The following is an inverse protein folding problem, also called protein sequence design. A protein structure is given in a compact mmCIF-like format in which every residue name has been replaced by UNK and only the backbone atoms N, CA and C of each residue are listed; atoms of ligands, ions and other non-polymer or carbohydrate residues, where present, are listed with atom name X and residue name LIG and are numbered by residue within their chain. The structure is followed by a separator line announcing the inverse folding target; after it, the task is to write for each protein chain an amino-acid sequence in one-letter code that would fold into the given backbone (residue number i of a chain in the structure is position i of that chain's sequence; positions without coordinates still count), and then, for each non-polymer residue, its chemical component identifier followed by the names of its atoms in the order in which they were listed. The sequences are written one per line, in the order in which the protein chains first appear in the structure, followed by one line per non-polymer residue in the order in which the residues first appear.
data_IF_947279463556
#
_entry.id   IF_947279463556
#
_cell.length_a   1.000
_cell.length_b   1.000
_cell.length_c   1.000
_cell.angle_alpha   90.00
_cell.angle_beta   90.00
_cell.angle_gamma   90.00
#
_symmetry.space_group_name_H-M   'P 1'
#
loop_
_entity.id
_entity.type
_entity.pdbx_description
1 polymer ?
#
# COMPACT_ATOMS: atom_id res chain seq x y z
N UNK A 1 -7.00 4.45 -17.99
CA UNK A 1 -7.36 4.26 -16.69
C UNK A 1 -7.56 5.21 -15.64
N UNK A 2 -8.54 5.15 -14.45
CA UNK A 2 -9.10 5.99 -13.37
C UNK A 2 -7.85 6.90 -13.04
N UNK A 3 -8.09 7.93 -12.95
CA UNK A 3 -7.24 9.28 -11.33
C UNK A 3 -7.10 8.57 -10.23
N UNK A 4 -6.12 8.77 -9.52
CA UNK A 4 -6.01 8.57 -8.69
C UNK A 4 -7.41 8.66 -6.74
N UNK A 5 -7.73 9.24 -7.50
CA UNK A 5 -9.42 10.22 -6.77
C UNK A 5 -10.52 10.40 -7.26
N UNK A 6 -11.67 10.26 -6.99
CA UNK A 6 -12.75 10.70 -7.88
C UNK A 6 -13.01 11.98 -7.54
N UNK A 7 -13.88 12.98 -9.00
CA UNK A 7 -14.20 14.28 -8.21
C UNK A 7 -16.13 14.03 -8.03
N UNK A 8 -16.61 14.58 -7.00
CA UNK A 8 -17.85 14.58 -6.50
C UNK A 8 -18.38 13.16 -6.92
N UNK A 9 -17.49 12.03 -6.40
CA UNK A 9 -17.55 10.46 -6.55
C UNK A 9 -17.17 9.81 -8.20
N UNK A 10 -17.13 10.53 -9.01
CA UNK A 10 -16.71 10.16 -10.31
C UNK A 10 -15.75 10.16 -10.71
N UNK A 11 -14.76 9.01 -11.39
CA UNK A 11 -13.35 9.04 -11.85
C UNK A 11 -13.53 9.84 -13.30
N UNK A 12 -12.16 10.57 -12.93
CA UNK A 12 -12.03 10.68 -14.87
C UNK A 12 -10.34 9.87 -14.88
N UNK A 13 -10.56 10.05 -16.44
CA UNK A 13 -9.40 9.27 -16.98
C UNK A 13 -8.34 9.56 -17.59
N UNK A 14 -7.27 8.97 -17.47
CA UNK A 14 -5.59 9.39 -18.18
C UNK A 14 -5.14 8.37 -18.91
N UNK A 15 -4.02 8.78 -19.10
CA UNK A 15 -3.07 7.64 -19.21
C UNK A 15 -2.32 6.63 -18.30
N UNK A 16 -1.64 5.52 -18.73
CA UNK A 16 -0.88 5.10 -17.36
C UNK A 16 0.78 5.32 -17.16
N UNK A 17 0.16 6.44 -16.52
CA UNK A 17 1.29 7.24 -16.00
C UNK A 17 1.54 7.49 -14.37
N UNK A 18 0.19 8.05 -13.69
CA UNK A 18 0.45 7.60 -11.90
C UNK A 18 1.04 6.42 -11.48
N UNK A 19 1.03 6.67 -9.97
CA UNK A 19 1.69 5.47 -8.81
C UNK A 19 0.41 4.23 -8.98
N UNK A 20 -0.72 4.47 -9.05
CA UNK A 20 -1.95 4.21 -8.81
C UNK A 20 -2.60 3.02 -9.73
N UNK A 21 -2.61 3.67 -11.12
CA UNK A 21 -3.11 2.23 -12.15
C UNK A 21 -3.00 0.83 -11.90
N UNK A 22 -1.93 0.53 -10.90
CA UNK A 22 -2.22 -0.81 -10.73
C UNK A 22 -3.03 -1.53 -9.89
N UNK A 23 -3.53 -0.39 -9.07
CA UNK A 23 -4.82 -0.90 -8.02
C UNK A 23 -5.88 -1.22 -9.07
N UNK A 24 -6.42 -0.30 -10.00
CA UNK A 24 -7.75 -0.30 -11.16
C UNK A 24 -7.43 -1.82 -11.67
N UNK A 25 -6.34 -2.15 -11.82
CA UNK A 25 -6.42 -3.31 -12.96
C UNK A 25 -6.45 -4.95 -12.02
N UNK A 26 -5.55 -4.47 -10.47
CA UNK A 26 -5.71 -5.76 -9.37
C UNK A 26 -7.23 -5.68 -9.04
N UNK A 27 -8.48 -4.56 -9.30
CA UNK A 27 -9.69 -4.87 -8.90
C UNK A 27 -10.21 -5.23 -10.11
N UNK A 28 -9.95 -5.14 -11.28
CA UNK A 28 -10.16 -6.20 -12.49
C UNK A 28 -10.26 -8.09 -12.32
N UNK A 29 -9.09 -7.95 -11.69
CA UNK A 29 -8.53 -9.12 -11.15
C UNK A 29 -9.34 -10.00 -10.34
N UNK A 30 -9.43 -9.46 -9.20
CA UNK A 30 -10.24 -9.05 -8.02
C UNK A 30 -11.63 -9.88 -8.13
N UNK A 31 -12.44 -8.96 -9.15
CA UNK A 31 -13.97 -9.24 -9.88
C UNK A 31 -13.68 -10.37 -10.77
N UNK A 32 -12.70 -10.64 -11.57
CA UNK A 32 -12.92 -11.70 -12.32
C UNK A 32 -12.64 -13.18 -11.17
N UNK A 33 -11.80 -13.33 -9.97
CA UNK A 33 -11.89 -14.38 -9.22
C UNK A 33 -13.42 -14.37 -8.42
N UNK A 34 -13.96 -13.30 -8.00
CA UNK A 34 -15.07 -13.26 -7.51
C UNK A 34 -15.94 -13.44 -8.16
N UNK A 35 -16.29 -13.26 -9.45
CA UNK A 35 -17.66 -13.58 -10.73
C UNK A 35 -17.37 -14.48 -12.03
N UNK A 36 -16.28 -15.10 -11.90
CA UNK A 36 -15.59 -16.00 -12.95
C UNK A 36 -15.77 -14.81 -14.60
N UNK A 37 -16.26 -13.59 -14.23
CA UNK A 37 -16.91 -13.23 -15.75
C UNK A 37 -15.68 -12.41 -16.60
N UNK A 38 -15.29 -13.30 -17.80
CA UNK A 38 -14.02 -12.99 -18.75
C UNK A 38 -13.76 -11.66 -19.06
N UNK A 39 -15.08 -10.54 -18.98
CA UNK A 39 -14.81 -9.36 -19.37
C UNK A 39 -14.07 -8.81 -17.99
N UNK A 40 -13.74 -8.67 -17.15
CA UNK A 40 -12.69 -8.16 -16.13
C UNK A 40 -11.41 -8.74 -16.28
N UNK A 41 -11.44 -9.76 -16.78
CA UNK A 41 -10.16 -10.24 -17.45
C UNK A 41 -9.71 -10.42 -18.49
N UNK A 42 -10.23 -9.87 -19.51
CA UNK A 42 -10.34 -9.23 -21.04
C UNK A 42 -9.85 -8.14 -20.46
N UNK A 43 -9.94 -7.02 -19.79
CA UNK A 43 -9.92 -5.90 -19.54
C UNK A 43 -8.56 -5.66 -18.81
N UNK A 44 -8.14 -6.74 -17.88
CA UNK A 44 -7.44 -6.83 -16.77
C UNK A 44 -6.10 -7.20 -17.85
N UNK A 45 -5.90 -7.65 -18.72
CA UNK A 45 -4.98 -8.27 -20.12
C UNK A 45 -5.04 -7.29 -20.68
N UNK A 46 -5.28 -6.42 -21.00
CA UNK A 46 -5.34 -5.48 -22.00
C UNK A 46 -4.94 -4.03 -21.23
N UNK A 47 -4.83 -4.22 -19.35
CA UNK A 47 -4.28 -3.26 -18.99
C UNK A 47 -2.77 -3.82 -18.69
N UNK A 48 -2.66 -5.23 -18.36
CA UNK A 48 -0.93 -6.00 -18.61
C UNK A 48 -0.23 -5.23 -19.75
N UNK A 49 -0.86 -5.47 -20.99
CA UNK A 49 -0.04 -4.75 -21.84
C UNK A 49 0.36 -3.42 -21.80
N UNK A 50 -0.79 -2.25 -21.60
CA UNK A 50 -0.23 -1.22 -21.02
C UNK A 50 0.56 -1.11 -19.94
N UNK A 51 0.97 -1.92 -19.01
CA UNK A 51 2.46 -1.71 -17.86
C UNK A 51 3.70 -2.18 -18.72
N UNK A 52 3.40 -3.10 -20.01
CA UNK A 52 4.71 -3.55 -20.82
C UNK A 52 5.07 -2.79 -21.32
N UNK A 53 4.45 -1.97 -22.06
CA UNK A 53 4.25 -0.97 -22.74
C UNK A 53 5.11 0.86 -22.14
N UNK A 54 4.77 0.45 -20.79
CA UNK A 54 4.86 1.94 -20.13
C UNK A 54 6.24 1.49 -20.26
N UNK A 55 6.91 -0.19 -19.57
CA UNK A 55 8.53 -0.38 -19.65
C UNK A 55 9.21 0.57 -20.47
N UNK A 56 8.48 -0.24 -21.69
CA UNK A 56 9.01 0.15 -23.33
C UNK A 56 9.37 1.69 -23.21
N UNK A 57 8.25 2.77 -22.92
CA UNK A 57 8.66 3.64 -22.84
C UNK A 57 9.04 4.53 -22.25
N UNK A 58 9.80 3.98 -21.01
CA UNK A 58 10.54 4.34 -19.91
C UNK A 58 9.47 5.72 -19.00
N UNK A 59 8.20 5.39 -19.06
CA UNK A 59 7.52 6.22 -18.87
C UNK A 59 7.42 6.58 -16.71
N UNK A 60 7.59 7.37 -16.34
CA UNK A 60 7.37 7.76 -14.63
C UNK A 60 7.53 6.43 -14.26
N UNK A 61 8.79 5.99 -14.12
CA UNK A 61 9.30 4.87 -13.78
C UNK A 61 10.47 4.85 -12.04
N UNK A 62 10.68 6.52 -12.45
CA UNK A 62 11.76 6.70 -11.56
C UNK A 62 11.16 6.91 -10.23
N UNK A 63 10.56 5.91 -9.35
CA UNK A 63 10.06 6.35 -8.47
C UNK A 63 9.67 4.41 -7.88
N UNK A 64 9.62 4.25 -5.96
CA UNK A 64 9.56 3.08 -5.70
C UNK A 64 8.36 2.59 -5.84
N UNK A 65 7.48 2.88 -6.30
CA UNK A 65 5.90 2.79 -6.09
C UNK A 65 6.20 1.63 -7.07
N UNK A 66 6.88 1.14 -8.10
CA UNK A 66 6.53 -0.31 -9.10
C UNK A 66 6.01 -1.19 -8.46
N UNK A 67 6.39 -1.52 -7.06
CA UNK A 67 5.61 -2.55 -6.27
C UNK A 67 3.91 -2.38 -6.53
N UNK A 68 3.32 -0.97 -5.86
CA UNK A 68 1.63 -1.02 -6.26
C UNK A 68 1.55 -1.22 -7.86
N UNK A 69 2.30 -0.66 -8.89
CA UNK A 69 1.65 -0.62 -9.98
C UNK A 69 1.86 -2.13 -10.39
N UNK A 70 3.05 -3.05 -10.26
CA UNK A 70 3.48 -4.11 -11.12
C UNK A 70 2.90 -5.60 -10.04
N UNK A 71 2.15 -5.52 -8.56
CA UNK A 71 2.12 -6.61 -7.78
C UNK A 71 0.43 -7.23 -8.04
N UNK A 72 -0.03 -5.48 -8.06
CA UNK A 72 -1.61 -5.96 -8.24
C UNK A 72 -1.96 -6.26 -9.88
N UNK A 73 -1.53 -5.61 -10.62
CA UNK A 73 -1.51 -5.64 -12.27
C UNK A 73 -1.03 -7.44 -12.86
N UNK A 74 0.47 -7.07 -12.86
CA UNK A 74 1.39 -7.92 -13.96
C UNK A 74 1.69 -9.39 -12.93
N UNK A 75 1.92 -9.79 -11.65
CA UNK A 75 2.00 -10.52 -10.89
C UNK A 75 0.47 -10.99 -10.58
N UNK A 76 -0.26 -10.41 -10.26
CA UNK A 76 -1.44 -11.38 -10.40
C UNK A 76 -1.90 -11.75 -11.57
N UNK A 77 -1.67 -11.10 -12.43
CA UNK A 77 -1.88 -11.49 -14.37
C UNK A 77 -1.51 -12.77 -14.48
N UNK A 78 -0.09 -13.06 -14.03
CA UNK A 78 0.54 -14.25 -14.06
C UNK A 78 -0.09 -15.46 -13.56
N UNK A 79 0.15 -15.20 -11.96
CA UNK A 79 -0.75 -15.88 -11.17
C UNK A 79 -2.26 -16.68 -11.50
N UNK A 80 -3.08 -15.87 -12.12
CA UNK A 80 -4.02 -16.36 -12.39
C UNK A 80 -4.16 -16.87 -14.02
N UNK A 81 -3.58 -15.99 -14.73
CA UNK A 81 -3.74 -16.71 -16.25
C UNK A 81 -2.23 -17.58 -16.93
N UNK A 82 -0.96 -17.09 -16.06
CA UNK A 82 0.21 -17.67 -16.74
C UNK A 82 0.81 -16.82 -18.05
N UNK A 83 0.11 -15.90 -17.67
CA UNK A 83 0.78 -15.01 -19.03
C UNK A 83 2.13 -14.15 -18.99
N UNK A 84 2.91 -15.12 -19.89
CA UNK A 84 4.87 -14.79 -19.84
C UNK A 84 4.60 -13.24 -20.26
N UNK A 85 3.81 -12.37 -20.55
CA UNK A 85 3.75 -11.08 -21.00
C UNK A 85 3.69 -10.28 -19.56
N UNK A 86 2.45 -10.77 -18.60
CA UNK A 86 2.76 -9.91 -17.17
C UNK A 86 3.99 -10.62 -16.61
N UNK A 87 4.12 -11.71 -16.68
CA UNK A 87 5.68 -11.96 -15.80
C UNK A 87 6.47 -11.27 -16.33
N UNK A 88 7.13 -11.22 -17.18
CA UNK A 88 8.15 -10.48 -17.87
C UNK A 88 8.13 -8.97 -17.32
N UNK A 89 7.11 -8.21 -17.76
CA UNK A 89 6.62 -7.02 -17.23
C UNK A 89 7.21 -6.89 -15.73
N UNK A 90 6.60 -7.87 -15.16
CA UNK A 90 6.97 -8.29 -13.31
C UNK A 90 8.18 -7.78 -13.17
N UNK A 91 8.96 -8.94 -13.89
CA UNK A 91 10.72 -8.86 -13.80
C UNK A 91 10.98 -7.72 -13.76
N UNK A 92 10.89 -6.81 -14.98
CA UNK A 92 11.57 -5.99 -15.48
C UNK A 92 11.15 -4.92 -14.53
N UNK A 93 10.34 -4.67 -13.94
CA UNK A 93 9.84 -3.64 -12.95
C UNK A 93 10.66 -3.92 -11.78
N UNK A 94 10.45 -5.21 -11.17
CA UNK A 94 11.58 -5.66 -10.04
C UNK A 94 12.78 -5.02 -9.95
N UNK A 95 13.58 -5.54 -11.36
CA UNK A 95 14.74 -4.96 -11.87
C UNK A 95 14.98 -3.41 -11.89
N UNK A 96 13.99 -2.66 -12.50
CA UNK A 96 13.88 -1.52 -12.37
C UNK A 96 14.12 -0.91 -10.73
N UNK A 97 13.40 -1.49 -9.78
CA UNK A 97 13.12 -0.96 -8.85
C UNK A 97 14.39 -1.23 -8.05
N UNK A 98 15.21 -2.16 -8.36
CA UNK A 98 16.98 -2.33 -7.45
C UNK A 98 17.43 -1.74 -7.68
N UNK A 99 17.54 -0.79 -8.96
CA UNK A 99 18.11 0.73 -9.29
C UNK A 99 18.10 2.00 -8.37
N UNK A 100 17.00 1.65 -7.29
CA UNK A 100 16.61 2.65 -6.87
C UNK A 100 17.49 2.13 -4.98
N UNK A 101 18.09 1.29 -4.68
CA UNK A 101 18.59 0.63 -3.64
C UNK A 101 20.10 1.76 -3.23
N UNK A 102 20.08 2.39 -2.31
CA UNK A 102 20.90 3.28 -1.92
C UNK A 102 21.26 2.08 -0.73
N UNK A 103 22.73 1.52 -1.21
CA UNK A 103 23.54 0.71 -0.10
C UNK A 103 24.38 1.38 0.78
N UNK A 104 24.51 2.28 1.10
CA UNK A 104 24.98 3.22 2.36
C UNK A 104 24.11 3.00 3.69
N UNK A 105 22.93 3.89 2.85
CA UNK A 105 21.39 3.78 4.05
C UNK A 105 20.75 2.54 3.85
N UNK A 106 21.39 1.47 3.13
CA UNK A 106 20.20 0.13 2.85
C UNK A 106 18.92 -0.05 2.98
N UNK A 107 18.36 1.55 1.60
CA UNK A 107 16.90 1.24 1.60
C UNK A 107 16.68 1.57 -0.06
N UNK A 108 15.19 1.38 -0.50
CA UNK A 108 15.08 2.19 -1.37
C UNK A 108 14.51 3.16 -1.67
N UNK A 109 15.52 4.70 -2.24
CA UNK A 109 15.27 5.89 -2.38
C UNK A 109 13.67 6.03 -2.73
N UNK A 110 12.49 6.85 -2.34
CA UNK A 110 11.13 6.50 -2.87
C UNK A 110 11.33 7.34 -4.01
N UNK A 111 11.77 8.88 -3.59
CA UNK A 111 11.28 9.55 -4.90
C UNK A 111 12.44 10.14 -5.16
N UNK A 112 12.42 11.49 -6.45
CA UNK A 112 13.15 12.20 -7.24
C UNK A 112 14.64 11.28 -7.71
N UNK A 113 15.69 12.08 -7.96
CA UNK A 113 16.56 11.32 -8.40
C UNK A 113 18.02 10.92 -7.62
N UNK A 114 18.26 9.98 -8.11
CA UNK A 114 18.96 9.03 -7.13
C UNK A 114 20.45 9.72 -6.53
N UNK A 115 20.73 10.85 -7.25
CA UNK A 115 21.63 11.42 -6.59
C UNK A 115 21.83 12.48 -6.08
N UNK A 116 20.55 13.03 -5.82
CA UNK A 116 19.64 14.15 -4.97
C UNK A 116 20.24 13.99 -3.77
N UNK A 117 20.60 14.34 -3.24
CA UNK A 117 20.54 14.31 -1.55
C UNK A 117 19.53 15.08 -0.72
N UNK A 118 18.65 16.07 -1.15
CA UNK A 118 17.55 16.32 -0.86
C UNK A 118 16.62 15.25 -1.06
N UNK A 119 16.90 14.68 -1.97
CA UNK A 119 15.19 13.29 -2.07
C UNK A 119 16.14 11.95 -1.27
N UNK A 120 17.56 11.95 -1.00
CA UNK A 120 17.81 11.04 -0.13
C UNK A 120 16.60 10.29 1.27
N UNK A 121 15.48 9.79 1.08
CA UNK A 121 14.71 9.10 1.78
C UNK A 121 13.78 8.00 1.52
N UNK A 122 13.53 7.81 2.56
CA UNK A 122 12.26 6.30 2.38
C UNK A 122 10.90 6.90 3.23
N UNK A 123 9.66 6.34 2.55
CA UNK A 123 8.72 6.54 2.79
C UNK A 123 8.02 4.84 3.12
N UNK A 124 6.90 5.41 4.46
CA UNK A 124 6.73 4.10 4.64
C UNK A 124 5.50 2.79 4.51
N UNK A 125 5.46 3.68 2.74
CA UNK A 125 4.09 2.58 2.16
C UNK A 125 5.25 1.84 1.38
N UNK A 126 6.49 2.40 1.14
CA UNK A 126 7.68 1.18 0.42
C UNK A 126 7.27 -0.42 0.44
N UNK A 127 7.22 -0.67 2.04
CA UNK A 127 6.78 -1.90 2.63
C UNK A 127 6.31 -2.83 1.77
N UNK A 128 5.15 -2.15 0.72
CA UNK A 128 3.96 -2.66 -0.10
C UNK A 128 4.63 -2.76 -1.20
N UNK A 129 5.57 -2.10 -1.38
CA UNK A 129 6.17 -2.21 -2.89
C UNK A 129 7.34 -3.51 -2.55
N UNK A 130 7.75 -3.82 -1.76
CA UNK A 130 8.60 -5.00 -1.63
C UNK A 130 8.55 -6.55 -1.81
N UNK A 131 7.02 -6.72 -2.01
CA UNK A 131 6.70 -8.12 -2.63
C UNK A 131 7.21 -8.31 -3.73
N UNK A 132 6.90 -7.09 -4.60
CA UNK A 132 7.39 -7.22 -6.04
C UNK A 132 8.94 -8.02 -6.04
N UNK A 133 9.63 -7.68 -5.12
CA UNK A 133 11.19 -7.99 -5.51
C UNK A 133 11.17 -9.82 -4.45
N UNK A 134 10.29 -9.55 -3.61
CA UNK A 134 10.25 -11.06 -2.89
C UNK A 134 9.88 -12.15 -3.96
N UNK A 135 8.89 -11.75 -4.61
CA UNK A 135 7.96 -12.47 -5.87
C UNK A 135 9.34 -12.84 -6.90
N UNK A 136 10.38 -11.85 -7.65
CA UNK A 136 11.24 -11.90 -8.34
C UNK A 136 12.11 -12.48 -7.99
N UNK A 137 12.59 -12.60 -6.62
CA UNK A 137 13.41 -13.61 -6.23
C UNK A 137 13.10 -15.49 -6.29
N UNK A 138 11.52 -15.40 -5.99
CA UNK A 138 11.30 -17.12 -6.45
C UNK A 138 11.24 -16.87 -7.62
N UNK A 139 10.56 -16.14 -8.52
CA UNK A 139 10.91 -16.79 -9.77
C UNK A 139 11.90 -16.72 -10.82
N UNK A 140 12.89 -16.32 -10.24
CA UNK A 140 14.28 -16.37 -10.77
C UNK A 140 15.47 -16.92 -9.73
N UNK A 141 15.19 -17.33 -8.56
CA UNK A 141 16.37 -17.50 -8.04
C UNK A 141 17.37 -16.27 -7.52
N UNK A 142 17.44 -14.95 -8.25
CA UNK A 142 18.76 -14.35 -7.74
C UNK A 142 18.23 -14.02 -6.49
N UNK A 143 19.48 -14.33 -6.10
CA UNK A 143 19.40 -13.19 -4.05
C UNK A 143 19.33 -11.90 -4.32
N UNK A 144 19.83 -11.47 -5.44
CA UNK A 144 20.28 -9.87 -4.89
C UNK A 144 18.57 -9.59 -4.57
N UNK A 145 17.43 -9.73 -5.37
CA UNK A 145 16.08 -9.13 -4.99
C UNK A 145 15.78 -9.16 -3.25
N UNK A 146 15.66 -10.53 -2.86
CA UNK A 146 15.74 -10.96 -1.75
C UNK A 146 16.62 -10.32 -0.40
N UNK A 147 17.70 -10.03 -0.73
CA UNK A 147 18.76 -9.00 -0.27
C UNK A 147 18.52 -7.71 -0.15
N UNK A 148 18.12 -7.00 -1.46
CA UNK A 148 18.04 -5.82 -0.94
C UNK A 148 16.08 -5.29 -0.24
N UNK A 149 15.89 -6.30 -0.46
CA UNK A 149 13.95 -6.18 0.54
C UNK A 149 14.16 -6.55 1.57
N UNK A 150 14.99 -7.75 2.15
CA UNK A 150 15.74 -7.87 3.83
C UNK A 150 16.15 -6.34 4.27
N UNK A 151 17.42 -5.85 3.71
CA UNK A 151 17.82 -4.63 4.02
C UNK A 151 16.53 -3.08 3.74
N UNK A 152 16.21 -3.40 2.94
CA UNK A 152 15.07 -1.74 3.56
C UNK A 152 14.43 -2.06 4.34
N UNK A 153 13.21 -3.72 4.44
CA UNK A 153 12.62 -4.21 5.68
C UNK A 153 13.38 -3.57 7.07
N UNK A 154 14.45 -3.81 6.86
CA UNK A 154 15.05 -3.75 8.47
C UNK A 154 15.87 -2.23 8.50
N UNK A 155 16.31 -1.28 7.59
CA UNK A 155 15.92 0.19 7.30
C UNK A 155 14.81 0.76 8.13
N UNK A 156 13.77 0.44 7.45
CA UNK A 156 12.24 0.86 7.21
C UNK A 156 11.43 0.72 8.91
N UNK A 157 11.95 -0.68 9.10
CA UNK A 157 11.58 -0.69 10.98
C UNK A 157 12.02 0.11 12.20
N UNK A 158 13.32 0.34 11.78
CA UNK A 158 14.16 1.12 12.43
C UNK A 158 13.73 2.05 12.52
N UNK A 159 13.69 3.08 11.41
CA UNK A 159 13.64 4.70 11.19
C UNK A 159 12.16 4.79 10.85
N UNK A 160 11.25 4.36 10.59
CA UNK A 160 9.73 4.92 10.41
C UNK A 160 9.08 4.31 11.74
N UNK A 161 9.15 3.16 12.33
CA UNK A 161 8.42 2.82 13.94
C UNK A 161 8.86 3.56 15.01
N UNK A 162 7.61 4.39 15.69
CA UNK A 162 8.25 4.81 17.12
C UNK A 162 7.65 3.62 18.14
N UNK A 163 8.72 4.07 18.99
CA UNK A 163 8.70 3.22 20.43
C UNK A 163 6.68 2.97 20.84
N UNK A 164 6.11 4.11 20.58
CA UNK A 164 4.62 3.64 21.15
C UNK A 164 3.51 3.30 20.11
N UNK A 165 4.19 2.65 18.62
CA UNK A 165 3.86 1.98 17.85
C UNK A 165 3.05 2.80 16.53
N UNK A 166 3.41 4.08 16.98
CA UNK A 166 3.36 5.12 15.61
C UNK A 166 4.32 5.00 14.42
N UNK A 167 3.65 5.20 13.33
CA UNK A 167 4.99 5.13 12.09
C UNK A 167 5.36 6.92 11.96
N UNK A 168 6.06 7.30 11.49
CA UNK A 168 6.53 8.16 10.45
C UNK A 168 6.25 8.06 9.17
N UNK A 169 5.74 9.23 8.49
CA UNK A 169 5.30 9.19 7.15
C UNK A 169 6.61 8.94 6.87
N UNK A 170 7.63 9.90 6.92
CA UNK A 170 8.84 10.09 6.28
C UNK A 170 9.92 10.30 6.67
N UNK A 171 11.27 9.21 6.16
CA UNK A 171 12.43 9.58 7.10
C UNK A 171 13.44 10.28 6.05
N UNK A 172 14.22 10.65 6.25
CA UNK A 172 15.32 11.77 5.58
C UNK A 172 16.50 10.85 6.13
N UNK A 173 18.06 10.65 5.21
CA UNK A 173 19.08 9.57 5.80
C UNK A 173 19.85 10.54 5.22
N UNK A 174 21.35 10.44 5.61
CA UNK A 174 22.06 11.28 5.45
C UNK A 174 22.93 10.35 4.46
N UNK A 175 23.55 10.75 3.43
CA UNK A 175 23.81 10.01 2.31
C UNK A 175 25.37 9.57 2.37
N UNK A 176 26.29 9.98 3.06
CA UNK A 176 27.20 9.86 3.69
C UNK A 176 27.35 8.68 4.61
N UNK A 177 26.59 8.59 5.63
CA UNK A 177 26.58 8.25 6.90
C UNK A 177 25.61 6.79 6.66
N UNK A 178 24.75 6.80 6.32
CA UNK A 178 23.50 6.01 6.07
C UNK A 178 22.35 6.33 7.53
N UNK A 179 22.82 7.22 8.41
CA UNK A 179 21.78 7.78 9.36
C UNK A 179 20.60 8.42 9.45
N UNK A 180 19.87 7.97 10.01
CA UNK A 180 18.51 8.86 10.00
C UNK A 180 18.22 10.26 10.45
N UNK A 181 18.23 11.01 9.44
CA UNK A 181 18.44 12.75 10.15
C UNK A 181 17.28 13.19 10.33
N UNK A 182 16.20 13.31 9.80
CA UNK A 182 14.97 13.87 10.56
C UNK A 182 13.64 12.95 9.90
N UNK A 183 12.73 12.73 10.73
CA UNK A 183 11.18 12.46 9.84
C UNK A 183 10.20 13.42 9.84
N UNK A 184 9.63 13.79 9.03
CA UNK A 184 8.99 14.40 8.00
C UNK A 184 7.58 13.87 7.54
N UNK A 185 6.20 14.94 7.17
CA UNK A 185 5.13 14.26 6.61
C UNK A 185 5.20 15.32 5.68
N UNK A 186 4.37 14.82 4.48
CA UNK A 186 4.11 15.29 3.47
C UNK A 186 2.61 15.37 3.42
N UNK A 187 1.89 14.22 3.59
CA UNK A 187 0.49 14.04 4.04
C UNK A 187 -0.41 13.65 5.23
N UNK A 188 0.60 13.25 5.92
CA UNK A 188 -0.04 13.65 7.35
C UNK A 188 -0.09 15.42 8.25
N UNK A 189 -0.70 15.32 9.17
CA UNK A 189 -0.91 16.57 10.33
C UNK A 189 0.30 17.09 10.40
N UNK A 190 1.18 16.32 11.08
CA UNK A 190 2.36 17.14 11.36
C UNK A 190 3.50 16.10 11.14
N UNK A 191 5.02 16.48 11.74
CA UNK A 191 5.99 15.16 11.53
C UNK A 191 5.55 14.40 12.59
N UNK A 192 5.34 14.27 13.79
CA UNK A 192 5.33 13.46 14.93
C UNK A 192 4.15 13.02 15.31
N UNK A 193 2.93 13.38 14.39
CA UNK A 193 1.23 12.53 14.25
C UNK A 193 1.07 11.54 13.61
N UNK A 194 0.73 10.32 13.57
CA UNK A 194 0.57 9.65 12.63
C UNK A 194 -0.73 9.46 11.45
N UNK A 195 0.22 9.89 10.11
CA UNK A 195 -1.17 9.85 9.21
C UNK A 195 -1.61 8.70 9.00
N UNK A 196 -2.86 8.62 9.19
CA UNK A 196 -3.82 7.00 9.32
C UNK A 196 -3.61 5.92 8.10
N UNK A 197 -3.20 6.56 6.81
CA UNK A 197 -2.81 5.64 6.26
C UNK A 197 -1.41 5.08 6.21
N UNK A 198 -0.72 6.35 6.46
CA UNK A 198 0.64 5.72 6.38
C UNK A 198 0.96 4.78 7.81
N UNK A 199 -0.22 4.62 8.68
CA UNK A 199 0.06 3.69 9.53
C UNK A 199 -0.68 2.75 9.27
N UNK A 200 -1.64 2.56 8.46
CA UNK A 200 -2.25 1.52 7.94
C UNK A 200 -1.07 0.61 6.84
N UNK A 201 -0.42 1.11 6.42
CA UNK A 201 0.60 0.60 5.46
C UNK A 201 1.99 -0.13 6.16
N UNK A 202 1.92 0.44 7.86
CA UNK A 202 3.25 -0.06 8.40
C UNK A 202 2.55 -1.09 8.88
N UNK A 203 1.38 -1.52 9.18
CA UNK A 203 0.40 -2.61 9.55
C UNK A 203 0.40 -4.06 8.70
N UNK A 204 0.33 -3.86 7.58
CA UNK A 204 0.33 -4.55 6.15
C UNK A 204 1.21 -4.96 5.89
N UNK A 205 2.39 -3.93 6.25
CA UNK A 205 3.53 -4.03 5.72
C UNK A 205 4.32 -5.20 6.43
N UNK A 206 4.42 -4.68 7.47
CA UNK A 206 4.84 -5.31 8.82
C UNK A 206 4.45 -7.17 8.94
N UNK A 207 2.72 -7.06 8.61
CA UNK A 207 2.35 -8.60 8.17
C UNK A 207 3.55 -9.51 7.30
N UNK A 208 3.37 -8.65 6.23
CA UNK A 208 3.96 -9.10 5.26
C UNK A 208 5.56 -9.80 5.27
N UNK A 209 5.73 -8.43 5.73
CA UNK A 209 7.58 -8.46 6.10
C UNK A 209 7.89 -9.70 6.99
N UNK A 210 6.72 -10.21 8.16
CA UNK A 210 7.01 -11.33 8.89
C UNK A 210 6.98 -12.41 8.41
N UNK A 211 6.27 -12.75 7.10
CA UNK A 211 5.70 -13.96 5.99
C UNK A 211 6.43 -14.30 5.57
N UNK A 212 7.55 -13.18 4.93
CA UNK A 212 8.70 -13.70 4.08
C UNK A 212 9.36 -13.72 4.86
N UNK A 213 9.80 -13.19 6.09
CA UNK A 213 11.32 -13.64 6.75
C UNK A 213 11.46 -14.38 7.63
N UNK A 214 9.98 -14.73 8.51
CA UNK A 214 9.97 -15.33 9.65
C UNK A 214 10.65 -14.36 10.88
N UNK A 215 11.36 -13.43 10.70
CA UNK A 215 11.72 -12.70 12.27
C UNK A 215 10.68 -12.24 12.64
N UNK A 216 11.10 -12.41 14.18
CA UNK A 216 10.08 -12.63 15.35
C UNK A 216 9.63 -10.56 15.33
N UNK A 217 10.56 -9.95 15.24
CA UNK A 217 10.72 -8.27 15.68
C UNK A 217 9.35 -7.99 14.57
N UNK A 218 9.42 -8.44 13.64
CA UNK A 218 8.42 -7.25 12.54
C UNK A 218 6.89 -7.87 12.95
N UNK A 219 6.84 -9.42 13.65
CA UNK A 219 5.30 -9.40 14.35
C UNK A 219 4.59 -8.96 15.53
N UNK A 220 6.16 -8.15 16.49
CA UNK A 220 5.94 -6.99 17.27
C UNK A 220 5.52 -5.88 16.99
N UNK A 221 6.26 -5.74 15.64
CA UNK A 221 6.14 -3.81 15.30
C UNK A 221 4.72 -4.17 14.29
N UNK A 222 3.74 -5.19 14.07
CA UNK A 222 2.98 -5.89 13.67
C UNK A 222 1.87 -5.17 14.48
N UNK A 223 2.17 -5.96 16.18
CA UNK A 223 1.24 -6.12 16.97
C UNK A 223 1.31 -4.50 18.00
N UNK A 224 2.12 -3.89 17.86
CA UNK A 224 2.35 -2.68 18.01
C UNK A 224 1.71 -1.18 17.29
N UNK A 225 2.03 -1.07 16.01
CA UNK A 225 1.46 -0.88 14.81
C UNK A 225 -0.27 -1.00 14.78
N UNK A 226 -0.66 -2.27 14.92
CA UNK A 226 -2.06 -2.17 15.24
C UNK A 226 -2.67 -2.37 15.83
N UNK A 227 -2.03 -2.47 17.54
CA UNK A 227 -2.65 -1.43 18.86
C UNK A 227 -2.88 -0.13 18.85
N UNK A 228 -1.92 0.67 18.37
CA UNK A 228 -2.12 1.83 17.97
C UNK A 228 -3.18 2.30 17.14
N UNK A 229 -2.88 1.89 15.86
CA UNK A 229 -4.19 2.27 15.50
C UNK A 229 -5.62 2.21 15.77
N UNK A 230 -6.13 1.06 16.49
CA UNK A 230 -7.45 0.59 16.57
C UNK A 230 -7.49 0.97 18.55
N UNK A 231 -6.66 1.41 19.02
CA UNK A 231 -6.54 2.70 19.92
C UNK A 231 -6.94 3.89 19.93
N UNK A 232 -7.17 4.14 18.37
CA UNK A 232 -7.28 5.82 18.39
C UNK A 232 -8.52 5.80 17.00
N UNK A 233 -9.09 4.27 16.89
CA UNK A 233 -10.13 4.97 16.19
C UNK A 233 -11.79 5.45 16.91
N UNK A 234 -12.25 6.43 15.99
CA UNK A 234 -13.39 6.79 16.78
C UNK A 234 -14.69 5.90 16.70
N UNK A 235 -15.70 5.88 17.23
CA UNK A 235 -17.02 5.05 18.19
C UNK A 235 -17.30 4.03 16.85
N UNK A 236 -17.43 5.07 15.18
CA UNK A 236 -17.90 4.36 14.35
C UNK A 236 -16.98 3.66 13.59
N UNK A 237 -16.18 3.18 13.86
CA UNK A 237 -14.40 2.66 13.20
C UNK A 237 -13.97 3.15 11.74
N UNK A 238 -14.06 4.26 11.78
CA UNK A 238 -13.69 5.04 10.56
C UNK A 238 -12.47 5.86 11.13
N UNK A 239 -11.37 5.53 10.61
CA UNK A 239 -10.12 6.69 11.11
C UNK A 239 -10.30 7.72 10.35
N UNK A 240 -10.20 8.95 11.02
CA UNK A 240 -9.56 10.49 10.53
C UNK A 240 -8.30 9.94 9.73
N UNK A 241 -7.98 11.21 8.92
CA UNK A 241 -7.04 11.12 7.85
C UNK A 241 -5.71 10.96 8.62
N UNK A 242 -5.11 11.30 9.64
CA UNK A 242 -4.25 11.59 10.61
C UNK A 242 -5.03 11.33 12.06
N UNK A 243 -4.02 10.46 12.70
CA UNK A 243 -4.96 9.52 14.34
C UNK A 243 -4.30 10.44 15.72
N UNK A 244 -3.75 11.40 15.08
CA UNK A 244 -4.00 12.67 16.50
C UNK A 244 -5.08 13.14 16.87
N UNK A 245 -6.74 13.17 15.67
CA UNK A 245 -7.62 13.40 15.47
C UNK A 245 -8.35 11.91 16.12
N UNK A 246 -9.57 11.94 17.44
CA UNK A 246 -10.00 10.96 17.46
C UNK A 246 -11.46 11.00 17.94
N UNK A 247 -11.91 12.57 17.73
CA UNK A 247 -13.21 13.08 17.90
C UNK A 247 -13.16 14.52 16.80
N UNK A 248 -14.31 15.27 16.75
CA UNK A 248 -14.52 16.27 15.70
C UNK A 248 -14.75 15.80 14.08
N UNK A 249 -14.78 17.34 13.43
CA UNK A 249 -15.07 17.08 12.31
C UNK A 249 -14.10 17.09 10.85
N UNK A 250 -12.70 16.54 11.70
CA UNK A 250 -12.07 16.64 10.42
C UNK A 250 -12.35 15.11 9.08
N UNK A 251 -11.92 14.95 8.73
CA UNK A 251 -12.26 14.26 7.36
C UNK A 251 -11.98 12.91 7.48
N UNK A 252 -12.75 11.79 7.23
CA UNK A 252 -12.57 10.51 7.42
C UNK A 252 -11.38 9.75 5.93
N UNK A 253 -10.69 8.87 6.53
CA UNK A 253 -10.05 8.08 5.71
C UNK A 253 -10.22 6.59 5.77
N UNK A 254 -11.41 6.26 5.13
CA UNK A 254 -11.48 5.05 4.66
C UNK A 254 -10.85 4.13 4.26
N UNK A 255 -9.95 4.44 3.68
CA UNK A 255 -8.83 3.78 2.57
C UNK A 255 -7.86 3.11 3.52
N UNK A 256 -7.54 3.99 4.38
CA UNK A 256 -6.60 3.71 5.70
C UNK A 256 -7.32 2.03 6.65
N UNK A 257 -8.92 2.17 6.93
CA UNK A 257 -9.24 1.09 7.36
C UNK A 257 -9.13 0.16 6.76
N UNK A 258 -9.22 -0.26 5.23
CA UNK A 258 -9.57 -0.95 4.35
C UNK A 258 -7.75 -2.05 4.35
N UNK A 259 -7.05 -1.08 3.95
CA UNK A 259 -5.31 -1.35 4.22
C UNK A 259 -5.52 -2.08 6.13
N UNK A 260 -5.79 -1.22 6.54
CA UNK A 260 -5.57 -1.96 8.15
C UNK A 260 -6.61 -3.42 8.81
N UNK A 261 -7.44 -3.65 7.65
CA UNK A 261 -8.18 -4.48 7.70
C UNK A 261 -7.12 -5.97 6.99
N UNK A 262 -6.91 -5.45 5.45
CA UNK A 262 -5.92 -6.48 5.01
C UNK A 262 -4.94 -6.43 5.87
N UNK A 263 -4.09 -5.84 6.88
CA UNK A 263 -2.81 -5.84 7.46
C UNK A 263 -3.58 -7.21 8.41
N UNK A 264 -4.69 -6.92 9.12
CA UNK A 264 -5.21 -7.74 10.26
C UNK A 264 -5.17 -9.24 9.82
N UNK A 265 -5.93 -9.29 8.54
CA UNK A 265 -6.10 -10.65 8.02
C UNK A 265 -4.94 -11.38 7.64
N UNK A 266 -3.75 -10.74 6.94
CA UNK A 266 -3.00 -11.36 6.38
C UNK A 266 -2.14 -11.82 7.46
N UNK A 267 -1.61 -10.76 8.78
CA UNK A 267 -1.54 -11.60 10.00
C UNK A 267 -1.93 -12.77 10.71
N UNK A 268 -3.17 -12.84 10.35
CA UNK A 268 -4.25 -14.54 11.26
C UNK A 268 -3.43 -15.56 11.27
N UNK A 269 -2.73 -16.02 10.29
CA UNK A 269 -2.22 -17.65 9.95
C UNK A 269 -0.70 -17.24 10.75
N UNK A 270 -0.16 -16.28 11.21
CA UNK A 270 1.00 -15.70 11.96
C UNK A 270 0.76 -15.53 13.59
N UNK A 271 -0.63 -15.80 13.85
CA UNK A 271 -0.67 -15.33 15.35
C UNK A 271 -1.02 -16.23 16.07
N UNK A 272 -0.57 -16.68 17.26
CA UNK A 272 -1.42 -17.48 18.34
C UNK A 272 -2.93 -17.49 18.48
N UNK A 273 -3.65 -18.65 18.53
CA UNK A 273 -4.80 -18.59 18.57
C UNK A 273 -5.55 -17.88 19.81
N UNK A 274 -5.20 -17.22 20.49
CA UNK A 274 -6.01 -15.89 21.51
C UNK A 274 -5.73 -14.65 20.40
N UNK A 275 -4.66 -14.16 20.24
CA UNK A 275 -4.32 -13.18 19.43
C UNK A 275 -4.97 -13.30 18.06
N UNK A 276 -5.42 -14.27 17.14
CA UNK A 276 -6.06 -14.51 16.47
C UNK A 276 -7.14 -14.10 16.17
N UNK A 277 -7.64 -14.46 17.01
CA UNK A 277 -9.50 -14.36 17.33
C UNK A 277 -9.67 -12.54 17.72
N UNK A 278 -8.64 -12.23 18.45
CA UNK A 278 -8.84 -11.02 18.12
C UNK A 278 -8.44 -9.79 17.22
N UNK A 279 -7.49 -10.19 16.40
CA UNK A 279 -7.06 -9.66 15.06
C UNK A 279 -8.23 -10.08 13.65
N UNK A 280 -8.65 -11.30 14.44
CA UNK A 280 -10.11 -11.45 13.23
C UNK A 280 -11.21 -10.97 13.58
N UNK A 281 -11.23 -10.02 14.60
CA UNK A 281 -12.93 -9.37 15.33
C UNK A 281 -12.48 -8.25 15.10
N UNK A 282 -11.30 -7.48 15.25
CA UNK A 282 -10.95 -6.08 14.79
C UNK A 282 -10.50 -5.95 13.31
N UNK A 283 -10.55 -6.91 12.00
CA UNK A 283 -10.48 -6.76 10.77
C UNK A 283 -11.79 -6.49 10.78
N UNK A 284 -12.71 -7.87 11.05
CA UNK A 284 -14.43 -7.70 10.75
C UNK A 284 -15.20 -6.51 11.31
N UNK A 285 -14.93 -5.32 12.26
CA UNK A 285 -15.21 -4.62 12.68
C UNK A 285 -14.69 -3.40 11.55
N UNK A 286 -13.74 -3.51 11.27
CA UNK A 286 -12.96 -2.34 9.87
C UNK A 286 -14.08 -2.42 9.05
N UNK A 287 -14.23 -3.86 8.59
CA UNK A 287 -14.68 -3.99 7.10
C UNK A 287 -16.24 -3.87 7.61
N UNK A 288 -17.00 -4.15 8.51
CA UNK A 288 -18.48 -3.73 8.21
C UNK A 288 -18.54 -2.19 8.81
N UNK A 289 -17.80 -1.41 9.32
CA UNK A 289 -18.01 0.09 9.38
C UNK A 289 -17.90 0.23 8.11
N UNK A 290 -17.27 -0.12 7.14
CA UNK A 290 -16.82 0.68 5.87
C UNK A 290 -18.03 0.10 4.99
N UNK A 291 -18.75 -0.98 5.20
CA UNK A 291 -19.44 -1.53 4.20
C UNK A 291 -20.75 -0.54 5.18
N UNK A 292 -21.07 -0.15 6.09
CA UNK A 292 -21.97 0.39 6.73
C UNK A 292 -22.15 2.55 6.51
N UNK A 293 -20.75 2.53 6.38
CA UNK A 293 -20.75 4.22 6.44
C UNK A 293 -20.22 4.82 5.15
N UNK A 294 -19.19 3.96 4.51
CA UNK A 294 -18.43 4.14 3.49
C UNK A 294 -18.52 3.61 1.85
N UNK A 295 -19.53 2.43 2.20
CA UNK A 295 -19.62 2.24 0.93
C UNK A 295 -20.12 2.64 -0.46
N UNK A 296 -19.78 3.15 -1.67
CA UNK A 296 -20.32 3.96 -2.71
C UNK A 296 -21.73 3.13 -2.82
N UNK A 297 -23.09 4.16 -3.40
CA UNK A 297 -23.75 3.39 -4.10
C UNK A 297 -23.17 3.24 -5.51
N UNK A 298 -23.66 2.29 -6.59
CA UNK A 298 -23.75 1.90 -7.64
C UNK A 298 -24.07 3.06 -8.66
N UNK A 299 -22.77 3.35 -9.75
CA UNK A 299 -22.69 4.66 -11.00
C UNK A 299 -21.78 4.43 -11.19
N UNK A 300 -22.53 4.79 -12.77
CA UNK A 300 -21.28 4.15 -13.89
C UNK A 300 -19.90 4.92 -13.53
N UNK A 301 -18.71 5.04 -13.46
CA UNK A 301 -17.24 5.60 -13.92
C UNK A 301 -17.45 5.83 -12.16
N UNK A 302 -18.18 5.10 -11.23
CA UNK A 302 -18.07 6.16 -9.74
C UNK A 302 -16.86 5.15 -8.59
N UNK A 303 -16.82 5.74 -7.66
CA UNK A 303 -15.75 4.64 -6.47
C UNK A 303 -16.46 3.92 -6.29
N UNK A 304 -15.66 2.52 -5.34
CA UNK A 304 -16.66 1.65 -4.24
C UNK A 304 -16.85 2.34 -2.98
N UNK A 305 -15.58 2.88 -2.66
CA UNK A 305 -15.24 3.35 -0.96
C UNK A 305 -15.30 4.90 -1.33
N UNK A 306 -16.02 5.34 -0.24
CA UNK A 306 -16.42 6.94 -0.34
C UNK A 306 -15.55 7.02 1.02
N UNK A 307 -15.07 8.45 0.83
CA UNK A 307 -14.72 9.50 2.44
C UNK A 307 -13.07 8.83 2.41
N UNK A 308 -12.75 8.97 1.63
CA UNK A 308 -11.17 8.62 1.78
C UNK A 308 -10.46 10.12 1.14
N UNK A 309 -9.10 10.04 1.92
CA UNK A 309 -8.47 11.32 1.68
C UNK A 309 -7.42 11.35 0.61
N UNK A 310 -6.74 11.80 -0.11
CA UNK A 310 -5.49 11.42 -0.87
C UNK A 310 -4.44 13.03 -0.04
N UNK A 311 -4.67 13.47 0.20
CA UNK A 311 -3.87 15.17 0.72
C UNK A 311 -4.84 15.96 1.30
N UNK A 312 -4.94 16.12 2.45
CA UNK A 312 -5.28 17.30 3.22
C UNK A 312 -4.34 18.12 3.85
N UNK A 313 -4.66 19.22 3.34
CA UNK A 313 -3.69 20.65 4.11
C UNK A 313 -3.59 20.70 5.40
N UNK A 314 -2.35 20.95 6.46
CA UNK A 314 -2.94 21.47 7.52
C UNK A 314 -1.76 22.43 7.55
N UNK A 315 -1.42 23.53 9.01
CA UNK A 315 -0.41 23.98 9.23
C UNK A 315 1.08 23.93 9.08
N UNK A 316 1.43 22.41 9.36
CA UNK A 316 2.56 21.20 9.45
C UNK A 316 3.13 20.69 7.71
N UNK A 317 2.39 20.97 7.02
CA UNK A 317 2.69 19.87 5.76
C UNK A 317 2.72 20.83 4.59
N UNK A 318 3.28 20.53 3.36
CA UNK A 318 3.33 21.04 2.33
C UNK A 318 2.26 20.70 1.00
N UNK A 319 1.37 19.88 1.50
CA UNK A 319 0.74 19.64 0.30
C UNK A 319 -0.92 20.61 0.56
N UNK A 320 -1.55 20.43 -1.06
CA UNK A 320 -2.79 21.25 -1.03
C UNK A 320 -4.00 20.38 -0.89
N UNK A 321 -5.08 20.26 -0.92
CA UNK A 321 -6.15 19.73 -0.48
C UNK A 321 -6.27 18.49 -1.95
N UNK A 322 -6.56 17.58 -2.13
CA UNK A 322 -6.76 16.41 -3.19
C UNK A 322 -7.39 15.37 -2.64
N UNK A 323 -8.34 15.22 -3.43
CA UNK A 323 -9.13 13.99 -2.96
C UNK A 323 -10.18 13.73 -1.42
N UNK A 324 -9.89 14.78 -1.29
CA UNK A 324 -10.23 14.93 0.00
C UNK A 324 -11.90 14.25 0.45
N UNK A 325 -12.45 13.76 1.13
CA UNK A 325 -13.96 13.17 1.23
C UNK A 325 -14.36 12.31 0.14
N UNK A 326 -13.47 11.57 -0.99
CA UNK A 326 -13.36 11.09 -2.39
C UNK A 326 -13.46 9.99 -2.20
N UNK A 327 -13.57 9.16 -3.08
CA UNK A 327 -12.90 7.41 -3.44
C UNK A 327 -11.89 7.52 -3.88
N UNK A 328 -10.91 6.94 -3.51
CA UNK A 328 -9.43 6.76 -4.04
C UNK A 328 -9.58 4.92 -5.07
N UNK A 329 -8.30 4.80 -5.54
CA UNK A 329 -7.96 3.61 -6.39
C UNK A 329 -7.67 2.81 -5.08
N UNK A 330 -6.48 3.60 -4.29
CA UNK A 330 -6.35 2.32 -3.48
C UNK A 330 -7.24 1.79 -2.34
N UNK A 331 -7.86 3.01 -1.97
CA UNK A 331 -9.35 2.16 -0.95
C UNK A 331 -10.18 1.39 -1.58
N UNK A 332 -10.36 1.67 -3.02
CA UNK A 332 -11.23 0.94 -3.43
C UNK A 332 -11.07 -0.48 -3.60
N UNK A 333 -9.63 -0.42 -4.42
CA UNK A 333 -8.75 -1.81 -4.35
C UNK A 333 -8.76 -2.83 -3.07
N UNK A 334 -8.26 -2.03 -1.85
CA UNK A 334 -7.92 -2.80 -1.05
C UNK A 334 -9.74 -2.80 0.05
N UNK A 335 -10.59 -2.07 0.23
CA UNK A 335 -11.65 -3.16 0.19
C UNK A 335 -12.29 -4.03 -0.35
N UNK A 336 -11.94 -4.20 -1.93
CA UNK A 336 -12.66 -4.98 -2.58
C UNK A 336 -11.57 -6.36 -2.13
N UNK A 337 -10.13 -6.23 -1.57
CA UNK A 337 -8.90 -7.13 -1.30
C UNK A 337 -9.79 -7.53 0.09
N UNK A 338 -10.32 -6.51 1.18
CA UNK A 338 -10.64 -7.23 2.13
C UNK A 338 -12.15 -8.22 2.87
N UNK A 339 -12.71 -7.51 1.72
CA UNK A 339 -13.88 -8.39 1.65
C UNK A 339 -13.98 -10.27 1.17
N UNK A 340 -12.87 -9.49 -0.04
CA UNK A 340 -12.45 -11.35 -0.60
C UNK A 340 -11.73 -12.29 0.18
N UNK A 341 -10.71 -11.84 1.27
CA UNK A 341 -9.92 -12.25 2.39
C UNK A 341 -10.73 -12.73 3.47
N UNK A 342 -12.02 -12.03 3.55
CA UNK A 342 -13.31 -11.95 4.79
C UNK A 342 -13.82 -13.29 4.25
N UNK A 343 -14.40 -13.74 2.82
CA UNK A 343 -15.38 -14.53 2.19
C UNK A 343 -14.62 -15.63 1.79
N UNK A 344 -13.21 -15.53 1.37
CA UNK A 344 -12.82 -16.41 0.47
C UNK A 344 -11.15 -17.24 1.51
N UNK A 345 -11.23 -18.76 1.02
CA UNK A 345 -9.85 -19.02 1.32
C UNK A 345 -9.09 -18.04 -0.24
N UNK A 346 -8.69 -17.09 -0.53
CA UNK A 346 -7.63 -16.32 -0.71
C UNK A 346 -6.38 -16.64 -0.67
N UNK A 347 -5.33 -16.03 -2.01
CA UNK A 347 -4.25 -16.28 -2.14
C UNK A 347 -3.77 -15.03 -2.25
N UNK A 348 -3.25 -13.66 -1.33
CA UNK A 348 -3.49 -12.80 -1.12
C UNK A 348 -1.81 -12.09 -2.95
N UNK A 349 -2.30 -11.03 -3.86
CA UNK A 349 -1.14 -10.99 -4.84
C UNK A 349 -0.01 -10.42 -4.71
N UNK A 350 0.07 -10.24 -3.13
CA UNK A 350 1.00 -9.60 -2.41
C UNK A 350 1.94 -10.58 -1.69
N UNK A 351 2.18 -11.84 -1.73
CA UNK A 351 2.69 -12.81 -1.04
C UNK A 351 2.42 -14.38 -1.73
#
# INVERSE_FOLDING_TARGET
FPLPCTRNGVYSTDINTDWTPGFYTGMCWLAYEATGEEVFRTAALQQVDSFAERLVRNENLDHHDLGFLYTPSCVAGYRLTGSTAARNAALEAAARLTKRYQPIGQFLQAWGQINDRKEYRLIIDCLLNLPLLWWAAEQTGDPRYSKIARAHTATAAKVLFRPDGSTSHTCYMDPVTGKPVCAMTAQGYRADSAWARGQAWGILGMALAYRFTHEPAYLEQFRACAAFFLKRLPEDNVPYWDLIFTEGDEPRDSSAAAIAACGLYEALPCLPEAERTAAQQAADRLLTALVEHCAAPKRPGGGVLLHGVYCKASPYNTVTNYGVDEANLWGDYFYMEALTRRTRNWRTYWA
#
